data_IF_877629397398
#
_entry.id   IF_877629397398
#
_cell.length_a   1.000
_cell.length_b   1.000
_cell.length_c   1.000
_cell.angle_alpha   90.00
_cell.angle_beta   90.00
_cell.angle_gamma   90.00
#
_symmetry.space_group_name_H-M   'P 1'
#
loop_
_entity.id
_entity.type
_entity.pdbx_description
1 polymer ?
#
# COMPACT_ATOMS: atom_id res chain seq x y z
N UNK A 1 75.57 -20.58 -13.27
CA UNK A 1 76.46 -20.38 -13.07
C UNK A 1 76.58 -19.48 -11.91
N UNK A 2 77.05 -20.00 -10.90
CA UNK A 2 76.75 -19.37 -9.51
C UNK A 2 77.55 -18.34 -8.73
N UNK A 3 77.48 -17.55 -7.86
CA UNK A 3 77.25 -16.39 -7.16
C UNK A 3 77.93 -14.86 -7.35
N UNK A 4 77.98 -13.89 -6.06
CA UNK A 4 77.93 -14.05 -4.90
C UNK A 4 76.69 -13.30 -4.50
N UNK A 5 76.66 -13.34 -2.94
CA UNK A 5 76.36 -12.46 -1.46
C UNK A 5 76.39 -10.70 -1.73
N UNK A 6 76.01 -10.19 -0.44
CA UNK A 6 76.47 -10.39 0.88
C UNK A 6 74.85 -9.66 1.56
N UNK A 7 74.06 -9.96 2.73
CA UNK A 7 74.38 -10.20 4.30
C UNK A 7 74.81 -9.13 4.50
N UNK A 8 73.67 -9.07 5.83
CA UNK A 8 73.98 -8.40 7.11
C UNK A 8 74.17 -6.85 7.38
N UNK A 9 73.38 -6.08 8.47
CA UNK A 9 72.99 -6.45 9.95
C UNK A 9 71.92 -5.42 10.53
N UNK A 10 71.33 -5.61 11.21
CA UNK A 10 70.76 -5.29 12.03
C UNK A 10 71.44 -4.09 13.44
N UNK A 11 70.70 -2.69 13.21
CA UNK A 11 70.75 -2.13 14.60
C UNK A 11 69.47 -1.66 14.66
N UNK A 12 68.72 -1.96 15.97
CA UNK A 12 67.10 -1.38 16.80
C UNK A 12 68.28 -0.33 17.08
N UNK A 13 67.55 1.34 17.32
CA UNK A 13 67.37 1.53 18.11
C UNK A 13 65.62 2.26 18.65
N UNK A 14 65.22 2.24 20.02
CA UNK A 14 64.32 2.85 20.28
C UNK A 14 63.87 4.15 20.31
N UNK A 15 62.99 4.53 20.54
CA UNK A 15 62.47 6.00 21.36
C UNK A 15 62.28 7.22 20.38
N UNK A 16 60.35 7.24 20.12
CA UNK A 16 60.07 8.45 20.99
C UNK A 16 58.31 8.50 21.18
N UNK A 17 58.04 8.80 21.71
CA UNK A 17 56.65 8.57 22.17
C UNK A 17 55.53 9.79 21.02
N UNK A 18 54.71 8.89 20.69
CA UNK A 18 53.15 9.64 20.10
C UNK A 18 52.28 8.98 19.75
N UNK A 19 51.50 8.93 21.32
CA UNK A 19 50.00 8.33 21.90
C UNK A 19 49.11 8.90 20.85
N UNK A 20 48.62 7.92 19.94
CA UNK A 20 48.24 8.62 18.37
C UNK A 20 46.51 8.39 19.48
N UNK A 21 45.53 9.23 20.20
CA UNK A 21 44.57 9.04 20.91
C UNK A 21 43.62 8.72 19.67
N UNK A 22 43.26 7.78 18.89
CA UNK A 22 42.44 7.03 18.72
C UNK A 22 40.57 8.31 18.94
N UNK A 23 40.38 8.98 18.58
CA UNK A 23 38.79 9.61 19.09
C UNK A 23 37.90 9.02 18.26
N UNK A 24 36.99 8.71 18.71
CA UNK A 24 36.25 7.52 18.36
C UNK A 24 34.84 8.78 18.14
N UNK A 25 35.37 9.51 17.41
CA UNK A 25 34.31 10.80 17.11
C UNK A 25 32.83 9.65 16.28
N UNK A 26 32.22 9.08 17.61
CA UNK A 26 30.87 8.33 17.50
C UNK A 26 30.20 9.78 16.79
N UNK A 27 30.01 10.15 15.47
CA UNK A 27 29.03 10.46 14.71
C UNK A 27 27.41 10.32 15.37
N UNK A 28 27.22 10.91 16.31
CA UNK A 28 25.47 10.41 16.54
C UNK A 28 25.03 11.33 15.86
N UNK A 29 24.15 10.31 15.30
CA UNK A 29 22.73 10.58 14.20
C UNK A 29 21.35 11.81 15.11
N UNK A 30 22.13 12.79 15.54
CA UNK A 30 21.05 13.83 15.77
C UNK A 30 20.87 14.24 14.32
N UNK A 31 20.21 13.86 14.10
CA UNK A 31 19.24 14.23 12.45
C UNK A 31 18.58 15.60 12.55
N UNK A 32 18.58 16.40 13.78
CA UNK A 32 18.17 18.26 13.69
C UNK A 32 18.62 19.10 12.59
N UNK A 33 18.60 18.63 11.20
CA UNK A 33 18.55 18.38 9.74
C UNK A 33 17.27 19.17 9.83
N UNK A 34 17.68 20.56 9.92
CA UNK A 34 16.81 21.68 10.07
C UNK A 34 16.84 22.23 8.27
N UNK A 35 17.25 21.72 7.58
CA UNK A 35 17.76 22.17 6.41
C UNK A 35 17.20 21.24 5.34
N UNK A 36 16.55 19.88 5.76
CA UNK A 36 15.68 19.11 4.49
C UNK A 36 14.42 19.10 4.61
N UNK A 37 13.71 20.21 3.64
CA UNK A 37 12.35 20.37 3.51
C UNK A 37 11.55 19.01 3.47
N UNK A 38 10.66 18.64 4.64
CA UNK A 38 9.81 17.52 4.26
C UNK A 38 9.13 17.73 2.93
N UNK A 39 9.48 17.28 2.34
CA UNK A 39 8.77 16.74 0.89
C UNK A 39 7.35 16.27 1.63
N UNK A 40 6.10 17.09 0.92
CA UNK A 40 4.89 16.65 1.58
C UNK A 40 4.65 15.54 0.09
N UNK A 41 4.26 14.78 1.23
CA UNK A 41 3.70 13.08 -0.06
C UNK A 41 2.57 11.79 0.52
N UNK A 42 2.22 11.60 -0.24
CA UNK A 42 0.59 10.99 0.09
C UNK A 42 1.13 9.45 -0.51
N UNK A 43 0.14 9.02 -0.02
CA UNK A 43 0.39 7.32 -0.30
C UNK A 43 -0.86 6.73 -1.49
N UNK A 44 0.20 5.90 -2.50
CA UNK A 44 -0.99 5.41 -3.58
C UNK A 44 -0.47 3.40 -3.34
N UNK A 45 -2.04 3.06 -3.20
CA UNK A 45 -2.20 1.74 -3.71
C UNK A 45 -2.23 1.90 -5.43
N UNK A 46 -1.90 0.90 -5.71
CA UNK A 46 -2.94 0.15 -6.87
C UNK A 46 -3.46 -1.61 -6.91
N UNK A 47 -4.42 -1.72 -7.59
CA UNK A 47 -4.76 -2.75 -7.59
C UNK A 47 -5.18 -3.15 -9.13
N UNK A 48 -4.77 -4.16 -10.04
CA UNK A 48 -5.42 -4.84 -10.98
C UNK A 48 -6.44 -5.66 -10.78
N UNK A 49 -8.35 -5.39 -10.95
CA UNK A 49 -8.95 -5.99 -10.94
C UNK A 49 -9.66 -6.15 -12.25
N UNK A 50 -9.21 -6.17 -13.22
CA UNK A 50 -9.73 -6.43 -15.08
C UNK A 50 -9.26 -7.55 -15.42
N UNK A 51 -10.76 -8.43 -14.89
CA UNK A 51 -9.92 -10.08 -15.56
C UNK A 51 -9.58 -10.32 -16.44
N UNK A 52 -9.96 -9.69 -17.96
CA UNK A 52 -9.41 -9.99 -19.46
C UNK A 52 -7.81 -9.00 -19.51
N UNK A 53 -7.31 -8.33 -18.45
CA UNK A 53 -5.95 -7.68 -18.42
C UNK A 53 -5.00 -8.59 -17.54
N UNK A 54 -4.67 -8.83 -18.21
CA UNK A 54 -3.04 -10.01 -17.48
C UNK A 54 -2.42 -9.17 -16.66
N UNK A 55 -1.93 -8.04 -17.08
CA UNK A 55 -1.15 -7.31 -16.22
C UNK A 55 -1.14 -5.90 -16.56
N UNK A 56 -1.40 -4.84 -15.87
CA UNK A 56 -1.62 -2.90 -15.82
C UNK A 56 -0.37 -2.83 -15.53
N UNK A 57 0.11 -1.47 -16.12
CA UNK A 57 0.84 -0.28 -15.19
C UNK A 57 0.30 0.77 -14.80
N UNK A 58 0.84 1.63 -14.17
CA UNK A 58 0.29 2.41 -13.76
C UNK A 58 1.36 4.18 -13.97
N UNK A 59 0.96 4.88 -14.45
CA UNK A 59 1.56 6.26 -14.72
C UNK A 59 0.88 7.33 -14.21
N UNK A 60 1.58 8.23 -13.34
CA UNK A 60 1.66 9.55 -12.92
C UNK A 60 2.05 10.47 -13.31
N UNK A 61 1.59 11.20 -14.16
CA UNK A 61 1.52 12.59 -14.70
C UNK A 61 2.90 11.99 -15.66
N UNK A 62 2.73 11.15 -16.63
CA UNK A 62 3.31 10.58 -17.93
C UNK A 62 4.45 9.23 -17.13
N UNK A 63 4.84 9.18 -16.36
CA UNK A 63 6.07 8.42 -15.26
C UNK A 63 5.25 7.44 -15.00
N UNK A 64 6.14 6.42 -15.20
CA UNK A 64 5.64 4.96 -14.87
C UNK A 64 5.38 5.28 -13.67
N UNK A 65 4.74 4.88 -12.58
CA UNK A 65 4.88 4.33 -11.03
C UNK A 65 4.75 3.09 -10.86
N UNK A 66 4.34 2.10 -11.93
CA UNK A 66 3.88 0.63 -11.65
C UNK A 66 3.97 0.14 -12.72
N UNK A 67 4.44 -0.59 -13.25
CA UNK A 67 5.10 -1.78 -14.23
C UNK A 67 4.57 -2.72 -14.72
N UNK A 68 4.13 -3.25 -13.97
CA UNK A 68 3.80 -4.84 -13.85
C UNK A 68 3.08 -5.43 -13.20
N UNK A 69 1.82 -4.97 -12.98
CA UNK A 69 0.59 -5.37 -12.00
C UNK A 69 -0.43 -6.48 -12.53
N UNK A 70 0.24 -8.07 -11.96
CA UNK A 70 -0.87 -8.95 -12.42
C UNK A 70 -1.92 -9.10 -11.89
N UNK A 71 -3.33 -9.61 -12.56
CA UNK A 71 -4.72 -9.52 -12.05
C UNK A 71 -4.54 -10.16 -11.14
N UNK A 72 -5.50 -9.48 -9.83
CA UNK A 72 -5.94 -10.11 -8.81
C UNK A 72 -4.60 -9.54 -8.12
N UNK A 73 -3.56 -8.41 -8.45
CA UNK A 73 -2.41 -8.19 -7.31
C UNK A 73 -2.50 -6.93 -7.27
N UNK A 74 -1.72 -6.46 -6.04
CA UNK A 74 -1.73 -4.86 -5.97
C UNK A 74 0.04 -4.90 -5.31
N UNK A 75 0.15 -3.09 -5.29
CA UNK A 75 1.65 -2.85 -5.36
C UNK A 75 2.13 -3.40 -3.87
N UNK A 76 1.51 -4.28 -3.35
CA UNK A 76 2.06 -4.51 -1.71
C UNK A 76 1.83 -3.70 -0.80
N UNK A 77 1.51 -2.59 -1.08
CA UNK A 77 1.54 -1.21 0.19
C UNK A 77 1.60 -0.03 -0.89
N UNK A 78 1.78 0.99 0.03
CA UNK A 78 1.33 2.34 -0.42
C UNK A 78 2.75 2.50 -0.78
N UNK A 79 2.98 3.41 -2.03
CA UNK A 79 3.94 3.75 -2.63
C UNK A 79 3.66 5.43 -2.06
N UNK A 80 4.98 5.95 -2.05
CA UNK A 80 5.18 7.36 -1.87
C UNK A 80 4.60 8.05 -3.17
N UNK A 81 3.84 8.96 -3.39
CA UNK A 81 3.73 9.69 -4.58
C UNK A 81 3.49 11.13 -4.08
N UNK A 82 4.66 12.53 -5.37
CA UNK A 82 3.95 13.45 -4.87
C UNK A 82 2.68 13.82 -4.85
N UNK A 83 2.23 15.11 -3.99
CA UNK A 83 1.10 15.60 -3.80
C UNK A 83 0.89 16.80 -4.73
N UNK A 84 -0.53 17.58 -4.97
CA UNK A 84 -1.32 18.06 -6.10
C UNK A 84 -2.37 17.39 -6.74
N UNK A 85 -2.27 18.31 -7.71
CA UNK A 85 -3.42 17.30 -8.88
C UNK A 85 -2.66 16.81 -9.94
N UNK A 86 -2.53 15.29 -10.15
CA UNK A 86 -1.74 14.45 -11.14
C UNK A 86 -2.68 13.91 -11.80
N UNK A 87 -2.11 13.61 -13.09
CA UNK A 87 -3.02 12.44 -14.28
C UNK A 87 -2.71 10.94 -13.84
N UNK A 88 -3.34 10.50 -13.58
CA UNK A 88 -3.42 8.94 -13.15
C UNK A 88 -3.91 8.17 -14.31
N UNK A 89 -2.98 7.48 -14.99
CA UNK A 89 -3.19 6.65 -16.01
C UNK A 89 -3.36 4.82 -15.98
N UNK A 90 -4.26 4.13 -16.38
CA UNK A 90 -3.66 2.90 -16.27
C UNK A 90 -3.52 2.16 -17.70
N UNK A 91 -2.50 1.02 -18.08
CA UNK A 91 -2.32 0.99 -19.17
C UNK A 91 -1.78 -0.43 -19.11
N UNK A 92 -2.46 -1.65 -20.36
CA UNK A 92 -2.05 -2.83 -20.37
C UNK A 92 -0.31 -2.81 -20.39
N UNK A 93 0.07 -3.30 -19.45
CA UNK A 93 1.71 -3.55 -19.42
C UNK A 93 2.66 -4.52 -20.60
N UNK A 94 2.07 -5.05 -21.87
CA UNK A 94 1.89 -5.95 -22.40
C UNK A 94 2.15 -5.34 -23.37
N UNK A 95 1.44 -4.09 -23.66
CA UNK A 95 1.12 -3.53 -25.32
C UNK A 95 1.08 -2.13 -25.19
N UNK A 96 1.27 -1.39 -23.78
CA UNK A 96 1.05 -0.21 -23.58
C UNK A 96 -0.22 0.92 -23.69
N UNK A 97 -1.20 -0.24 -24.38
CA UNK A 97 -2.03 0.77 -24.28
C UNK A 97 -2.95 1.11 -23.08
N UNK A 98 -3.22 2.29 -23.38
CA UNK A 98 -4.38 2.66 -22.44
C UNK A 98 -5.37 2.55 -22.11
N UNK A 99 -5.63 2.41 -20.79
CA UNK A 99 -6.72 1.17 -20.15
C UNK A 99 -7.99 2.23 -19.56
N UNK A 100 -7.57 3.25 -18.91
CA UNK A 100 -8.00 4.65 -18.44
C UNK A 100 -7.40 5.69 -17.93
N UNK A 101 -7.85 7.10 -17.95
CA UNK A 101 -6.91 7.99 -17.55
C UNK A 101 -7.88 9.05 -16.61
N UNK A 102 -7.61 9.92 -16.11
CA UNK A 102 -7.99 10.91 -14.76
C UNK A 102 -7.22 11.68 -14.31
N UNK A 103 -7.53 12.64 -13.85
CA UNK A 103 -6.77 13.91 -12.87
C UNK A 103 -7.17 13.97 -11.77
N UNK A 104 -6.21 13.68 -10.72
CA UNK A 104 -6.77 13.41 -9.04
C UNK A 104 -5.89 14.27 -8.45
N UNK A 105 -6.22 14.53 -7.37
CA UNK A 105 -5.41 15.66 -6.27
C UNK A 105 -5.29 14.58 -5.41
N UNK A 106 -3.73 14.49 -5.01
CA UNK A 106 -2.87 14.16 -3.81
C UNK A 106 -2.87 15.11 -2.48
N UNK A 107 -3.58 14.89 -1.72
CA UNK A 107 -3.30 15.83 -0.44
C UNK A 107 -2.04 15.44 0.88
N UNK A 108 -1.35 16.00 1.19
CA UNK A 108 -0.29 15.92 1.67
C UNK A 108 -0.62 14.70 2.92
N UNK A 109 0.23 13.66 3.07
CA UNK A 109 -0.25 12.36 4.48
C UNK A 109 -1.38 12.16 4.10
N UNK A 110 -2.01 11.98 2.87
CA UNK A 110 -3.40 11.37 2.93
C UNK A 110 -2.58 10.00 2.07
N UNK A 111 -3.96 8.79 2.00
CA UNK A 111 -3.86 7.65 1.34
C UNK A 111 -4.98 6.83 0.61
N UNK A 112 -4.30 7.06 -0.89
CA UNK A 112 -5.06 6.51 -2.02
C UNK A 112 -5.58 5.45 -2.71
N UNK A 113 -6.50 4.92 -2.92
CA UNK A 113 -6.20 3.54 -3.61
C UNK A 113 -6.79 3.46 -5.13
N UNK A 114 -5.94 3.51 -6.13
CA UNK A 114 -7.05 3.10 -7.28
C UNK A 114 -6.62 1.87 -7.96
N UNK A 115 -8.22 1.25 -8.10
CA UNK A 115 -8.55 -0.12 -8.55
C UNK A 115 -9.17 0.19 -9.88
N UNK A 116 -7.99 -0.96 -11.00
CA UNK A 116 -8.04 -0.61 -12.47
C UNK A 116 -9.20 -1.96 -12.47
N UNK A 117 -10.18 -1.47 -13.19
CA UNK A 117 -11.52 -2.43 -13.08
C UNK A 117 -12.17 -2.04 -14.91
N UNK A 118 -12.87 -3.04 -15.44
CA UNK A 118 -13.80 -3.47 -16.49
C UNK A 118 -12.87 -4.42 -17.15
N UNK A 119 -13.65 -4.86 -18.43
CA UNK A 119 -13.39 -5.85 -19.25
C UNK A 119 -13.77 -5.16 -20.46
N UNK A 120 -13.26 -5.81 -21.65
CA UNK A 120 -14.12 -6.26 -23.42
C UNK A 120 -13.61 -4.32 -23.71
N UNK A 121 -12.43 -4.04 -23.08
CA UNK A 121 -12.25 -2.57 -23.38
C UNK A 121 -13.09 -1.43 -23.14
N UNK A 122 -13.57 -1.59 -21.74
CA UNK A 122 -14.73 -0.45 -21.22
C UNK A 122 -14.00 -0.77 -19.62
N UNK A 123 -12.85 0.08 -20.24
CA UNK A 123 -12.05 0.01 -18.06
C UNK A 123 -11.92 1.71 -17.52
N UNK A 124 -11.66 1.51 -16.21
CA UNK A 124 -11.79 1.96 -15.21
C UNK A 124 -10.91 2.55 -14.35
N UNK A 125 -10.28 3.51 -14.25
CA UNK A 125 -9.76 3.93 -12.74
C UNK A 125 -11.01 4.11 -11.41
N UNK A 126 -11.33 2.99 -10.67
CA UNK A 126 -11.93 3.58 -9.04
C UNK A 126 -10.92 4.51 -8.58
N UNK A 127 -11.28 5.45 -8.61
CA UNK A 127 -9.95 6.35 -7.26
C UNK A 127 -11.08 6.78 -6.05
N UNK A 128 -10.13 6.05 -4.77
CA UNK A 128 -10.63 6.57 -3.75
C UNK A 128 -9.73 7.37 -2.84
N UNK A 129 -9.67 8.10 -1.87
CA UNK A 129 -9.24 7.92 -0.48
C UNK A 129 -9.45 6.85 0.60
N UNK A 130 -8.35 6.79 1.12
CA UNK A 130 -8.99 5.63 2.26
C UNK A 130 -9.14 6.33 3.46
N UNK A 131 -8.82 7.02 3.76
CA UNK A 131 -9.10 7.61 4.85
C UNK A 131 -8.82 7.09 6.18
N UNK A 132 -7.52 5.82 6.28
CA UNK A 132 -7.27 5.05 7.52
C UNK A 132 -6.80 5.87 8.41
N UNK A 133 -6.38 6.89 8.85
CA UNK A 133 -6.04 8.04 9.40
C UNK A 133 -7.03 8.18 10.19
N UNK A 134 -8.31 8.37 10.41
CA UNK A 134 -9.30 8.74 10.84
C UNK A 134 -9.94 7.10 11.62
N UNK A 135 -9.42 5.91 11.66
CA UNK A 135 -9.92 5.16 12.08
C UNK A 135 -9.27 5.00 13.53
N UNK A 136 -9.98 4.44 14.38
CA UNK A 136 -9.26 4.42 16.22
C UNK A 136 -9.05 2.88 16.30
N UNK A 137 -7.85 2.55 17.51
CA UNK A 137 -7.37 1.45 17.71
C UNK A 137 -8.51 1.24 18.58
N UNK A 138 -9.54 0.19 18.31
CA UNK A 138 -10.73 -0.19 19.83
C UNK A 138 -10.87 -1.74 19.96
N UNK A 139 -9.45 -2.25 19.79
CA UNK A 139 -9.81 -3.93 19.64
C UNK A 139 -10.22 -4.81 18.19
N UNK A 140 -11.18 -3.91 17.02
CA UNK A 140 -11.98 -4.35 16.41
C UNK A 140 -11.04 -4.32 15.42
N UNK A 141 -11.36 -5.21 14.09
CA UNK A 141 -10.89 -4.53 12.68
C UNK A 141 -11.58 -3.31 11.99
N UNK A 142 -10.86 -3.39 11.28
CA UNK A 142 -11.74 -2.27 10.03
C UNK A 142 -11.47 -2.87 8.79
N UNK A 143 -12.74 -3.09 8.28
CA UNK A 143 -13.12 -3.80 6.44
C UNK A 143 -13.99 -3.18 5.86
N UNK A 144 -13.63 -2.78 4.19
CA UNK A 144 -13.87 -2.22 3.60
C UNK A 144 -14.00 -3.63 2.18
N UNK A 145 -14.77 -3.11 1.53
CA UNK A 145 -14.88 -4.08 0.17
C UNK A 145 -15.05 -2.87 -1.09
N UNK A 146 -14.45 -3.41 -2.01
CA UNK A 146 -14.72 -2.81 -3.55
C UNK A 146 -15.50 -4.19 -4.39
N UNK A 147 -16.87 -3.84 -5.20
CA UNK A 147 -17.64 -4.93 -6.06
C UNK A 147 -16.55 -4.25 -7.82
N UNK A 148 -15.77 -4.76 -8.04
CA UNK A 148 -15.47 -4.90 -9.05
C UNK A 148 -15.49 -5.32 -10.21
N UNK A 149 -16.73 -6.39 -9.93
CA UNK A 149 -17.41 -7.62 -11.39
C UNK A 149 -18.35 -6.84 -11.97
N UNK A 150 -18.06 -6.58 -13.39
CA UNK A 150 -18.54 -5.80 -14.14
C UNK A 150 -19.94 -6.05 -14.60
N UNK A 151 -20.61 -6.58 -13.90
CA UNK A 151 -22.47 -6.53 -13.82
C UNK A 151 -23.04 -5.71 -13.34
N UNK A 152 -24.32 -5.65 -14.08
CA UNK A 152 -25.54 -4.46 -13.76
C UNK A 152 -26.36 -4.78 -12.62
N UNK A 153 -26.07 -6.38 -12.38
CA UNK A 153 -27.54 -6.96 -11.18
C UNK A 153 -27.11 -6.39 -9.63
N UNK A 154 -26.11 -5.37 -9.63
CA UNK A 154 -26.05 -4.86 -7.76
C UNK A 154 -25.74 -6.61 -7.30
N UNK A 155 -24.63 -7.25 -7.23
CA UNK A 155 -25.09 -8.16 -6.67
C UNK A 155 -24.93 -7.59 -4.89
N UNK A 156 -25.52 -8.46 -3.80
CA UNK A 156 -25.81 -8.23 -2.70
C UNK A 156 -24.21 -8.82 -2.00
N UNK A 157 -23.78 -7.65 -1.28
CA UNK A 157 -22.36 -8.36 -0.24
C UNK A 157 -22.82 -8.59 0.82
N UNK A 158 -22.49 -9.46 1.33
CA UNK A 158 -22.10 -9.76 2.80
C UNK A 158 -20.73 -9.33 3.35
N UNK A 159 -20.78 -8.88 4.71
CA UNK A 159 -19.50 -8.79 5.53
C UNK A 159 -20.21 -9.12 6.95
N UNK A 160 -19.91 -10.24 7.63
CA UNK A 160 -20.32 -10.66 8.81
C UNK A 160 -21.75 -10.12 8.67
N UNK A 161 -22.01 -9.67 9.91
CA UNK A 161 -23.60 -9.42 10.70
C UNK A 161 -22.80 -7.95 10.31
N UNK A 162 -22.19 -7.21 9.74
CA UNK A 162 -22.25 -5.60 9.50
C UNK A 162 -22.83 -5.38 8.54
N UNK A 163 -22.51 -6.13 6.94
CA UNK A 163 -23.18 -5.71 5.72
C UNK A 163 -23.75 -6.70 5.40
N UNK A 164 -24.71 -6.57 4.77
CA UNK A 164 -25.96 -7.34 4.38
C UNK A 164 -27.05 -6.49 3.18
N UNK A 165 -26.06 -5.87 1.84
CA UNK A 165 -26.43 -4.52 1.01
C UNK A 165 -26.10 -5.09 -0.59
N UNK A 166 -27.13 -4.13 -0.90
CA UNK A 166 -26.91 -4.29 -2.92
C UNK A 166 -25.51 -3.64 -2.96
N UNK A 167 -24.71 -3.64 -4.14
CA UNK A 167 -23.32 -2.79 -4.22
C UNK A 167 -23.52 -3.01 -5.94
N UNK A 168 -23.93 -1.84 -6.23
CA UNK A 168 -22.98 -1.93 -7.84
C UNK A 168 -21.88 -2.05 -8.35
N UNK A 169 -21.73 -2.22 -9.68
CA UNK A 169 -20.20 -1.78 -9.77
C UNK A 169 -19.35 -0.63 -9.68
N UNK A 170 -18.06 -1.21 -9.59
CA UNK A 170 -17.40 0.25 -9.18
C UNK A 170 -17.30 1.08 -7.57
N UNK A 171 -18.84 0.36 -7.35
CA UNK A 171 -18.49 0.49 -5.36
C UNK A 171 -17.67 0.10 -4.58
N UNK A 172 -17.20 1.65 -3.85
CA UNK A 172 -16.09 0.91 -2.67
C UNK A 172 -17.18 1.25 -1.85
N UNK A 173 -16.84 0.51 -0.21
CA UNK A 173 -17.83 0.85 0.77
C UNK A 173 -16.59 1.58 1.39
N UNK A 174 -17.30 2.06 2.42
CA UNK A 174 -16.11 2.81 3.87
C UNK A 174 -15.73 2.15 4.50
N UNK A 175 -14.90 2.30 5.30
CA UNK A 175 -14.21 1.51 6.39
C UNK A 175 -15.49 1.13 7.47
N UNK A 176 -15.77 -0.08 7.73
CA UNK A 176 -16.50 -0.57 8.78
C UNK A 176 -15.63 -1.52 9.90
N UNK A 177 -16.14 -0.83 10.70
CA UNK A 177 -15.73 -2.17 12.58
C UNK A 177 -16.48 -3.20 12.31
N UNK A 178 -15.61 -4.37 12.69
CA UNK A 178 -16.12 -5.97 12.54
C UNK A 178 -15.14 -5.97 14.10
N UNK A 179 -15.90 -7.13 14.74
CA UNK A 179 -15.04 -8.05 15.50
C UNK A 179 -14.39 -8.47 15.38
N UNK A 180 -12.82 -8.88 15.86
CA UNK A 180 -11.89 -9.38 15.91
C UNK A 180 -11.82 -11.26 15.51
N UNK A 181 -11.22 -11.86 14.77
CA UNK A 181 -11.94 -13.26 14.71
C UNK A 181 -12.14 -13.67 13.44
N UNK A 182 -13.08 -14.68 13.27
CA UNK A 182 -13.32 -15.57 12.07
C UNK A 182 -14.56 -14.51 11.50
N UNK A 183 -14.65 -14.13 10.23
CA UNK A 183 -15.55 -13.26 9.56
C UNK A 183 -15.52 -14.18 8.14
N UNK A 184 -17.05 -14.08 7.81
CA UNK A 184 -17.76 -14.41 6.74
C UNK A 184 -18.28 -13.48 5.38
N UNK A 185 -17.63 -14.18 4.29
CA UNK A 185 -17.59 -12.98 3.23
C UNK A 185 -18.40 -13.57 2.42
N UNK A 186 -19.47 -12.62 1.56
CA UNK A 186 -20.07 -12.85 -0.01
C UNK A 186 -20.73 -12.67 -0.73
N UNK A 187 -20.57 -12.69 -1.86
CA UNK A 187 -21.11 -11.69 -3.41
C UNK A 187 -22.30 -12.57 -3.92
N UNK A 188 -23.27 -12.54 -4.07
CA UNK A 188 -23.99 -13.53 -4.71
C UNK A 188 -25.23 -12.30 -5.48
N UNK A 189 -25.86 -12.57 -6.32
CA UNK A 189 -27.20 -11.87 -7.65
C UNK A 189 -28.12 -12.89 -7.76
N UNK A 190 -28.01 -14.16 -7.16
CA UNK A 190 -28.68 -15.19 -7.31
C UNK A 190 -28.73 -15.85 -8.44
N UNK A 191 -27.66 -15.94 -9.42
CA UNK A 191 -27.26 -16.11 -10.79
C UNK A 191 -25.59 -16.37 -11.11
N UNK A 192 -25.41 -15.79 -12.25
CA UNK A 192 -24.12 -16.09 -12.20
C UNK A 192 -22.99 -15.44 -11.19
N UNK A 193 -23.16 -14.82 -10.38
CA UNK A 193 -22.10 -14.30 -8.99
C UNK A 193 -22.61 -15.24 -8.42
N UNK A 194 -21.82 -15.66 -7.55
CA UNK A 194 -21.99 -16.54 -6.25
C UNK A 194 -20.60 -16.86 -5.91
N UNK A 195 -20.34 -16.08 -5.00
CA UNK A 195 -18.66 -16.55 -4.07
C UNK A 195 -19.07 -16.14 -2.52
N UNK A 196 -18.86 -17.16 -1.97
CA UNK A 196 -17.95 -17.07 -0.31
C UNK A 196 -16.86 -17.15 0.09
N UNK A 197 -16.81 -16.64 0.84
CA UNK A 197 -14.93 -16.72 1.94
C UNK A 197 -15.24 -16.54 3.28
N UNK A 198 -14.22 -17.25 4.21
CA UNK A 198 -14.29 -17.21 5.62
C UNK A 198 -12.71 -16.61 5.72
N UNK A 199 -12.30 -15.83 6.41
CA UNK A 199 -11.52 -14.95 6.83
C UNK A 199 -10.94 -14.74 8.12
N UNK A 200 -9.86 -14.92 8.72
CA UNK A 200 -9.45 -14.47 9.87
C UNK A 200 -9.01 -12.69 10.10
N UNK A 201 -10.15 -11.91 10.62
CA UNK A 201 -9.42 -10.48 11.01
C UNK A 201 -8.81 -10.27 12.20
N UNK A 202 -8.06 -9.81 12.63
CA UNK A 202 -6.83 -9.38 13.81
C UNK A 202 -7.42 -7.72 13.92
N UNK A 203 -7.62 -7.39 15.70
CA UNK A 203 -7.96 -6.45 16.19
C UNK A 203 -6.93 -5.41 16.25
N UNK A 204 -7.19 -4.50 15.89
CA UNK A 204 -6.82 -3.14 15.09
C UNK A 204 -6.13 -3.09 13.50
N UNK A 205 -6.17 -4.12 12.44
CA UNK A 205 -5.96 -4.02 11.27
C UNK A 205 -7.03 -3.78 10.68
N UNK A 206 -6.42 -3.42 9.12
CA UNK A 206 -7.24 -2.37 8.30
C UNK A 206 -7.67 -3.54 7.10
N UNK A 207 -8.41 -4.08 6.72
CA UNK A 207 -8.85 -4.87 5.28
C UNK A 207 -9.52 -4.08 4.03
N UNK A 208 -9.33 -4.54 2.96
CA UNK A 208 -10.05 -4.38 2.01
C UNK A 208 -10.13 -5.63 1.46
N UNK A 209 -11.34 -5.76 1.11
CA UNK A 209 -12.33 -7.28 0.17
C UNK A 209 -12.03 -6.90 -1.17
N UNK A 210 -12.12 -7.80 -1.56
CA UNK A 210 -12.03 -8.13 -3.54
C UNK A 210 -12.81 -8.28 -3.91
N UNK A 211 -13.66 -8.00 -4.75
CA UNK A 211 -14.95 -8.88 -5.50
C UNK A 211 -14.40 -8.77 -6.76
N UNK A 212 -14.13 -9.69 -7.45
CA UNK A 212 -13.64 -9.85 -8.81
C UNK A 212 -14.08 -10.85 -9.34
N UNK A 213 -14.10 -10.64 -10.50
CA UNK A 213 -14.05 -11.96 -12.00
C UNK A 213 -14.92 -11.71 -13.07
N UNK A 214 -14.81 -12.64 -13.64
CA UNK A 214 -15.99 -12.05 -14.76
C UNK A 214 -17.24 -12.99 -14.51
N UNK A 215 -18.70 -12.13 -14.53
CA UNK A 215 -19.92 -13.10 -14.19
C UNK A 215 -20.38 -14.84 -15.06
N UNK A 216 -20.59 -15.61 -14.26
CA UNK A 216 -20.98 -16.99 -15.49
C UNK A 216 -19.63 -17.64 -15.97
N UNK A 217 -18.48 -17.25 -15.76
CA UNK A 217 -17.08 -17.57 -15.56
C UNK A 217 -16.90 -18.59 -14.48
N UNK A 218 -17.25 -20.10 -14.56
CA UNK A 218 -17.55 -21.30 -14.00
C UNK A 218 -15.98 -21.77 -13.54
N UNK A 219 -15.44 -21.68 -14.57
CA UNK A 219 -14.02 -23.07 -15.35
C UNK A 219 -13.24 -21.81 -16.01
N UNK A 220 -13.30 -21.05 -15.84
CA UNK A 220 -12.11 -20.07 -17.07
C UNK A 220 -10.82 -19.36 -16.04
N UNK A 221 -9.85 -18.23 -16.67
CA UNK A 221 -9.33 -17.63 -16.26
C UNK A 221 -9.39 -16.81 -15.04
N UNK A 222 -11.12 -16.38 -14.85
CA UNK A 222 -11.29 -15.42 -13.93
C UNK A 222 -12.55 -15.60 -13.38
N UNK A 223 -12.83 -16.67 -12.74
CA UNK A 223 -14.11 -17.12 -11.97
C UNK A 223 -14.14 -15.57 -10.91
N UNK A 224 -15.36 -15.74 -10.48
CA UNK A 224 -16.13 -15.17 -9.24
C UNK A 224 -15.41 -15.14 -8.41
N UNK A 225 -14.67 -14.38 -7.41
CA UNK A 225 -13.97 -14.96 -6.56
C UNK A 225 -14.20 -13.39 -5.14
N UNK A 226 -13.56 -13.90 -4.38
CA UNK A 226 -13.56 -13.00 -3.08
C UNK A 226 -11.57 -13.14 -2.51
N UNK A 227 -11.06 -12.02 -2.78
CA UNK A 227 -8.95 -11.88 -2.30
C UNK A 227 -9.61 -10.76 -1.07
N UNK A 228 -8.57 -10.53 -0.53
CA UNK A 228 -8.72 -9.84 0.51
C UNK A 228 -6.81 -9.11 0.83
N UNK A 229 -6.89 -8.07 1.01
CA UNK A 229 -5.35 -7.72 1.61
C UNK A 229 -5.45 -7.13 2.61
N UNK A 230 -4.49 -7.02 3.48
CA UNK A 230 -3.96 -6.33 4.94
C UNK A 230 -3.57 -4.84 4.47
N UNK A 231 -4.72 -3.51 4.56
CA UNK A 231 -3.73 -2.27 3.71
C UNK A 231 -2.90 -1.77 5.46
N UNK A 232 -3.10 -2.29 6.45
CA UNK A 232 -2.00 -1.67 7.54
C UNK A 232 -2.65 -2.63 9.15
N UNK A 233 -2.02 -1.55 9.98
CA UNK A 233 -2.03 -1.86 11.35
C UNK A 233 -2.58 -0.32 11.97
N UNK A 234 -3.80 -0.26 12.88
CA UNK A 234 -3.71 1.10 13.26
C UNK A 234 -2.79 1.00 14.77
N UNK A 235 -1.96 2.06 14.69
CA UNK A 235 -1.43 2.05 16.17
C UNK A 235 -1.49 2.63 17.13
N UNK A 236 -2.26 1.99 18.12
CA UNK A 236 -2.77 2.17 19.36
C UNK A 236 -2.08 3.33 20.13
N UNK A 237 -0.69 3.19 20.30
CA UNK A 237 0.30 3.91 21.03
C UNK A 237 0.29 5.39 19.70
N UNK A 238 0.33 6.02 18.64
CA UNK A 238 0.01 6.88 17.93
C UNK A 238 -0.65 8.06 18.50
N UNK A 239 -1.48 8.39 19.00
CA UNK A 239 -2.56 9.21 19.80
C UNK A 239 -1.06 9.23 21.34
N UNK A 240 -0.66 8.66 21.68
CA UNK A 240 0.02 8.41 23.10
C UNK A 240 1.56 9.11 22.98
N UNK A 241 1.92 10.06 22.34
CA UNK A 241 2.83 11.05 22.42
C UNK A 241 2.72 12.13 22.91
N UNK A 242 2.64 12.70 24.02
CA UNK A 242 1.60 14.26 24.64
C UNK A 242 3.15 14.98 24.18
N UNK A 243 2.98 16.25 23.59
CA UNK A 243 3.77 17.05 23.27
C UNK A 243 4.29 17.75 24.96
N UNK A 244 5.26 17.16 25.46
CA UNK A 244 5.57 17.17 27.07
C UNK A 244 6.55 18.07 26.90
N UNK A 245 6.41 19.68 25.69
CA UNK A 245 7.50 20.95 26.06
C UNK A 245 6.86 21.99 26.65
N UNK A 246 7.06 21.08 28.39
CA UNK A 246 6.98 22.02 29.42
C UNK A 246 8.53 22.41 30.17
N UNK A 247 9.03 23.17 29.60
CA UNK A 247 9.89 24.05 30.22
C UNK A 247 9.84 25.33 30.72
N UNK A 248 8.92 25.26 32.12
CA UNK A 248 8.73 26.48 32.24
C UNK A 248 9.89 26.67 33.09
N UNK A 249 11.13 28.30 32.89
CA UNK A 249 11.65 28.56 32.94
C UNK A 249 11.64 30.03 33.74
N UNK A 250 11.36 29.84 35.07
CA UNK A 250 10.73 31.65 36.15
C UNK A 250 12.39 31.98 35.92
N UNK A 251 12.64 33.16 35.51
CA UNK A 251 13.63 34.35 35.99
C UNK A 251 13.67 35.14 37.20
N UNK A 252 14.55 34.75 37.67
CA UNK A 252 14.87 35.57 38.86
C UNK A 252 15.70 36.57 38.24
#
# INVERSE_FOLDING_TARGET
MKFPFPSMRTRAIALFSGALLLTMTACNKNNDDSNNPDVPVAGLMAFNLAPDVASAGIALGGNNAVNNLPYGNFTGGYLPVYTGERSVESYNAASGARLSSGTFSFADSAYYTVFVVGTNNNYSNVFVNDDITNLTADGSAYVRYINAIPDSSQPTVTVGTAVNEPAAYKTVSAFRSVPAGALALAVNNGGTISATRSITVEANKIYTVLLSGQPGNTSGSAPVEIKFITNGTIDANAAKTPATGNSARTAN
#
